data_IF_453405050860
#
_entry.id   IF_453405050860
#
_cell.length_a   1.000
_cell.length_b   1.000
_cell.length_c   1.000
_cell.angle_alpha   90.00
_cell.angle_beta   90.00
_cell.angle_gamma   90.00
#
_symmetry.space_group_name_H-M   'P 1'
#
loop_
_entity.id
_entity.type
_entity.pdbx_description
1 polymer ?
#
# COMPACT_ATOMS: atom_id res chain seq x y z
N UNK A 1 12.44 -5.53 -25.65
CA UNK A 1 11.42 -5.57 -24.61
C UNK A 1 10.28 -4.59 -24.33
N UNK A 2 8.98 -4.71 -23.95
CA UNK A 2 7.95 -4.22 -23.75
C UNK A 2 7.74 -3.27 -22.78
N UNK A 3 7.77 -2.49 -22.35
CA UNK A 3 7.19 -0.84 -21.47
C UNK A 3 6.41 -0.05 -21.22
N UNK A 4 5.86 0.08 -20.44
CA UNK A 4 4.74 1.15 -20.51
C UNK A 4 5.32 2.61 -19.78
N UNK A 5 4.79 3.33 -20.58
CA UNK A 5 5.69 4.74 -20.39
C UNK A 5 4.21 5.74 -20.34
N UNK A 6 4.29 6.64 -19.09
CA UNK A 6 3.21 7.85 -18.80
C UNK A 6 3.72 8.88 -19.73
N UNK A 7 3.06 9.23 -21.12
CA UNK A 7 3.85 10.30 -22.29
C UNK A 7 2.89 11.70 -22.06
N UNK A 8 1.71 11.62 -21.41
CA UNK A 8 1.20 12.48 -20.99
C UNK A 8 0.10 12.60 -20.30
N UNK A 9 -0.56 13.58 -19.23
CA UNK A 9 -1.31 13.27 -18.62
C UNK A 9 -2.70 12.34 -19.02
N UNK A 10 -2.92 10.96 -18.10
CA UNK A 10 -4.09 10.29 -18.28
C UNK A 10 -3.52 9.82 -19.55
N UNK A 11 -2.03 9.33 -19.96
CA UNK A 11 -2.17 8.76 -21.60
C UNK A 11 -0.57 8.45 -21.36
N UNK A 12 -1.06 6.60 -21.15
CA UNK A 12 -0.11 5.39 -21.41
C UNK A 12 -0.18 5.24 -22.93
N UNK A 13 1.37 4.19 -23.23
CA UNK A 13 1.74 3.97 -24.08
C UNK A 13 2.71 3.23 -23.63
N UNK A 14 2.64 1.99 -24.54
CA UNK A 14 3.49 1.02 -24.45
C UNK A 14 4.35 0.87 -25.66
N UNK A 15 5.89 1.08 -25.35
CA UNK A 15 7.04 1.29 -26.05
C UNK A 15 7.74 -0.11 -26.39
N UNK A 16 8.48 -0.88 -27.53
CA UNK A 16 9.18 -1.70 -27.40
C UNK A 16 10.86 -0.83 -27.01
N UNK A 17 11.54 -1.38 -26.48
CA UNK A 17 12.69 -0.54 -26.07
C UNK A 17 13.92 -1.82 -25.90
N UNK A 18 15.07 -1.64 -25.77
CA UNK A 18 16.55 -2.38 -25.31
C UNK A 18 15.92 -3.23 -24.08
N UNK A 19 16.35 -4.59 -24.03
CA UNK A 19 17.25 -5.07 -22.84
C UNK A 19 17.57 -4.58 -22.01
N UNK A 20 17.66 -4.31 -20.81
CA UNK A 20 18.40 -3.75 -19.82
C UNK A 20 19.96 -4.63 -19.79
N UNK A 21 20.89 -4.21 -19.55
CA UNK A 21 22.31 -4.44 -19.47
C UNK A 21 22.15 -4.96 -17.46
N UNK A 22 23.21 -6.07 -17.43
CA UNK A 22 23.19 -5.41 -15.86
C UNK A 22 24.36 -5.36 -15.57
N UNK A 23 24.58 -4.50 -14.90
CA UNK A 23 26.48 -4.46 -13.92
C UNK A 23 26.83 -5.63 -13.06
N UNK A 24 28.14 -5.65 -12.54
CA UNK A 24 28.68 -6.46 -11.34
C UNK A 24 27.59 -6.98 -10.33
N UNK A 25 27.16 -5.61 -9.66
CA UNK A 25 26.05 -5.39 -8.91
C UNK A 25 24.62 -5.80 -8.80
N UNK A 26 24.03 -5.56 -10.02
CA UNK A 26 23.05 -5.71 -10.38
C UNK A 26 22.57 -7.27 -10.63
N UNK A 27 20.83 -7.24 -10.64
CA UNK A 27 20.09 -8.47 -11.32
C UNK A 27 19.27 -8.03 -12.17
N UNK A 28 19.08 -9.16 -13.18
CA UNK A 28 18.11 -8.70 -14.62
C UNK A 28 16.49 -9.28 -13.78
N UNK A 29 15.70 -9.29 -13.81
CA UNK A 29 14.31 -9.64 -13.07
C UNK A 29 13.37 -9.56 -14.91
N UNK A 30 13.26 -10.63 -14.89
CA UNK A 30 11.86 -11.18 -15.62
C UNK A 30 10.15 -10.90 -14.64
N UNK A 31 10.08 -9.56 -15.30
CA UNK A 31 8.43 -9.07 -14.14
C UNK A 31 7.69 -9.98 -14.47
N UNK A 32 6.73 -10.45 -13.61
CA UNK A 32 5.31 -11.65 -14.17
C UNK A 32 4.17 -10.68 -13.61
N UNK A 33 4.19 -10.02 -12.25
CA UNK A 33 3.12 -9.29 -11.98
C UNK A 33 3.50 -7.30 -11.39
N UNK A 34 3.10 -6.88 -11.70
CA UNK A 34 3.18 -5.40 -10.57
C UNK A 34 2.19 -4.63 -10.29
N UNK A 35 1.60 -4.58 -8.95
CA UNK A 35 0.43 -3.71 -8.80
C UNK A 35 0.24 -2.70 -9.26
N UNK A 36 -0.99 -2.18 -9.16
CA UNK A 36 -1.24 -0.71 -9.54
C UNK A 36 -1.46 0.13 -8.13
N UNK A 37 -0.41 1.28 -8.07
CA UNK A 37 -0.61 1.90 -6.64
C UNK A 37 -1.02 3.15 -6.75
N UNK A 38 -1.87 3.42 -5.60
CA UNK A 38 -2.56 4.73 -5.82
C UNK A 38 -1.76 6.22 -5.92
N UNK A 39 -0.16 5.77 -5.47
CA UNK A 39 1.18 6.74 -5.47
C UNK A 39 1.21 7.22 -6.84
N UNK A 40 1.15 6.07 -7.71
CA UNK A 40 1.70 6.26 -9.12
C UNK A 40 0.81 7.22 -9.50
N UNK A 41 -0.52 7.36 -9.41
CA UNK A 41 -1.43 8.53 -9.63
C UNK A 41 -0.76 9.67 -9.72
N UNK A 42 -0.15 9.80 -8.84
CA UNK A 42 0.88 11.72 -9.15
C UNK A 42 1.65 11.86 -10.71
N UNK A 43 2.28 10.48 -10.91
CA UNK A 43 2.85 10.47 -12.08
C UNK A 43 1.66 10.79 -13.69
N UNK A 44 0.62 9.52 -12.94
CA UNK A 44 -0.55 9.77 -14.05
C UNK A 44 -1.59 10.52 -14.01
N UNK A 45 -1.51 11.75 -13.46
CA UNK A 45 -2.33 12.56 -13.32
C UNK A 45 -1.40 13.75 -13.68
N UNK A 46 -0.21 13.47 -13.10
CA UNK A 46 0.79 14.67 -13.61
C UNK A 46 0.37 15.61 -12.31
N UNK A 47 -0.28 15.47 -10.82
CA UNK A 47 -0.31 16.40 -9.91
C UNK A 47 0.51 16.54 -9.18
N UNK A 48 1.66 17.10 -9.63
CA UNK A 48 3.24 17.26 -8.74
C UNK A 48 3.09 19.11 -9.61
N UNK A 49 3.76 19.88 -8.64
CA UNK A 49 4.25 21.23 -8.72
C UNK A 49 4.65 21.84 -9.82
N UNK A 50 4.76 22.83 -10.88
CA UNK A 50 5.76 22.78 -11.51
C UNK A 50 7.23 22.68 -11.81
N UNK A 51 7.53 22.94 -10.47
CA UNK A 51 9.45 22.93 -10.16
C UNK A 51 9.53 21.08 -10.52
N UNK A 52 8.49 20.40 -9.98
CA UNK A 52 8.89 18.81 -9.97
C UNK A 52 7.94 18.37 -11.60
N UNK A 53 7.50 18.85 -12.03
CA UNK A 53 7.28 18.40 -13.61
C UNK A 53 8.33 19.32 -14.53
N UNK A 54 9.25 20.64 -14.62
CA UNK A 54 10.38 20.82 -15.21
C UNK A 54 11.67 19.28 -15.01
N UNK A 55 11.66 19.35 -13.77
CA UNK A 55 12.74 18.13 -13.47
C UNK A 55 12.36 16.80 -13.89
N UNK A 56 11.06 16.27 -14.30
CA UNK A 56 10.44 15.35 -14.51
C UNK A 56 9.78 15.18 -15.79
N UNK A 57 10.35 15.72 -16.64
CA UNK A 57 9.59 15.46 -18.35
C UNK A 57 9.18 14.02 -18.36
N UNK A 58 7.96 14.38 -19.78
CA UNK A 58 7.57 13.27 -19.86
C UNK A 58 8.41 12.71 -21.16
N UNK A 59 8.54 11.57 -21.61
CA UNK A 59 7.71 10.28 -21.14
C UNK A 59 8.63 9.61 -19.15
N UNK A 60 7.45 9.29 -18.80
CA UNK A 60 7.74 8.57 -17.26
C UNK A 60 7.57 7.12 -17.40
N UNK A 61 8.45 6.65 -16.90
CA UNK A 61 8.54 4.68 -16.28
C UNK A 61 7.78 5.02 -14.91
N UNK A 62 6.80 3.79 -15.02
CA UNK A 62 6.28 3.76 -13.28
C UNK A 62 6.34 2.47 -13.05
N UNK A 63 5.28 2.16 -11.77
CA UNK A 63 5.04 0.77 -11.07
C UNK A 63 6.24 0.47 -10.33
N UNK A 64 5.93 0.28 -9.33
CA UNK A 64 7.25 -0.37 -7.66
C UNK A 64 6.53 -1.11 -7.11
N UNK A 65 5.66 -1.91 -6.99
CA UNK A 65 5.07 -3.08 -6.51
C UNK A 65 4.99 -3.92 -7.63
N UNK A 66 6.82 -4.51 -8.24
CA UNK A 66 7.08 -6.02 -8.88
C UNK A 66 6.70 -7.31 -8.15
N UNK A 67 6.41 -8.08 -8.88
CA UNK A 67 6.88 -9.10 -8.61
C UNK A 67 7.79 -10.05 -9.30
N UNK A 68 8.62 -10.80 -9.73
CA UNK A 68 9.04 -11.76 -11.13
C UNK A 68 10.29 -12.81 -10.91
N UNK A 69 11.10 -13.38 -11.69
CA UNK A 69 11.87 -14.32 -11.97
C UNK A 69 13.24 -13.41 -12.09
N UNK A 70 14.25 -13.69 -10.93
CA UNK A 70 15.73 -13.73 -11.15
C UNK A 70 16.10 -14.51 -12.77
N UNK A 71 16.78 -13.68 -13.58
CA UNK A 71 16.89 -14.17 -14.40
C UNK A 71 18.54 -14.23 -15.13
N UNK A 72 19.59 -13.03 -14.71
CA UNK A 72 21.03 -12.73 -14.64
C UNK A 72 21.17 -12.50 -13.53
N UNK A 73 22.15 -12.69 -12.86
CA UNK A 73 22.70 -12.38 -11.60
C UNK A 73 24.33 -11.20 -12.28
N UNK A 74 24.85 -10.09 -11.86
CA UNK A 74 25.82 -10.15 -11.55
C UNK A 74 26.63 -10.55 -10.48
N UNK A 75 27.96 -10.68 -11.05
CA UNK A 75 29.48 -11.56 -10.05
C UNK A 75 29.30 -11.22 -8.85
N UNK A 76 29.11 -10.11 -7.83
CA UNK A 76 29.42 -9.41 -6.84
C UNK A 76 27.78 -10.00 -5.93
N UNK A 77 26.63 -10.06 -6.61
CA UNK A 77 25.68 -11.06 -6.12
C UNK A 77 25.75 -11.96 -5.43
N UNK A 78 25.82 -12.29 -4.03
CA UNK A 78 25.65 -13.79 -3.33
C UNK A 78 24.67 -14.92 -3.30
N UNK A 79 23.62 -13.52 -2.50
CA UNK A 79 22.06 -14.54 -1.92
C UNK A 79 20.76 -14.78 -3.01
N UNK A 80 21.50 -14.20 -4.72
CA UNK A 80 20.34 -14.77 -5.48
C UNK A 80 21.06 -15.69 -6.52
N UNK A 81 19.83 -16.03 -7.43
CA UNK A 81 20.19 -16.60 -8.51
C UNK A 81 19.40 -17.10 -9.70
N UNK A 82 19.76 -16.97 -10.59
CA UNK A 82 18.66 -17.13 -11.75
C UNK A 82 17.84 -18.40 -11.54
N UNK A 83 16.45 -18.37 -11.71
CA UNK A 83 15.05 -18.99 -11.63
C UNK A 83 14.46 -18.55 -9.85
N UNK A 84 15.48 -18.08 -8.93
CA UNK A 84 15.05 -17.43 -8.43
C UNK A 84 13.70 -16.12 -8.19
N UNK A 85 12.40 -16.39 -7.60
CA UNK A 85 11.17 -16.15 -7.57
C UNK A 85 11.48 -14.82 -6.56
N UNK A 86 10.96 -13.02 -7.03
CA UNK A 86 11.27 -12.75 -5.69
C UNK A 86 9.93 -10.82 -6.11
N UNK A 87 10.06 -10.73 -5.10
CA UNK A 87 9.09 -9.53 -4.90
C UNK A 87 10.19 -8.17 -4.09
N UNK A 88 9.36 -7.03 -4.20
CA UNK A 88 9.90 -6.33 -3.62
C UNK A 88 9.90 -5.02 -4.17
N UNK A 89 10.51 -3.55 -4.05
CA UNK A 89 10.72 -2.21 -4.63
C UNK A 89 12.47 -2.80 -5.47
N UNK A 90 12.09 -2.24 -6.73
CA UNK A 90 12.90 -3.00 -8.21
C UNK A 90 13.20 -1.68 -8.69
N UNK A 91 13.73 -0.52 -8.15
CA UNK A 91 14.13 0.61 -8.35
C UNK A 91 12.88 1.84 -8.88
N UNK A 92 11.43 1.33 -9.69
CA UNK A 92 10.88 1.36 -10.27
C UNK A 92 10.55 1.50 -11.86
N UNK A 93 9.48 1.84 -12.35
CA UNK A 93 9.19 1.66 -13.98
C UNK A 93 9.30 -0.25 -14.03
N UNK A 94 8.62 -0.44 -13.09
CA UNK A 94 8.24 -2.00 -13.01
C UNK A 94 6.75 -2.39 -14.21
N UNK A 95 6.29 -1.78 -14.81
CA UNK A 95 5.23 -1.83 -15.69
C UNK A 95 6.06 -2.13 -17.40
N UNK A 96 6.95 -3.51 -16.82
CA UNK A 96 7.66 -3.88 -17.94
C UNK A 96 8.00 -4.95 -17.85
N UNK A 97 8.03 -6.00 -19.07
CA UNK A 97 8.78 -7.47 -19.03
C UNK A 97 9.57 -7.37 -18.50
N UNK A 98 11.21 -6.71 -18.08
CA UNK A 98 12.19 -6.83 -17.86
C UNK A 98 12.87 -5.43 -17.06
N UNK A 99 13.03 -5.96 -15.81
CA UNK A 99 14.05 -4.78 -15.03
C UNK A 99 15.21 -5.25 -14.23
N UNK A 100 16.12 -3.91 -14.83
CA UNK A 100 18.02 -4.43 -13.88
C UNK A 100 17.93 -3.52 -13.09
N UNK A 101 17.94 -3.94 -11.35
CA UNK A 101 18.35 -3.04 -10.32
C UNK A 101 19.47 -3.59 -9.78
N UNK A 102 20.20 -2.81 -8.25
CA UNK A 102 20.88 -3.45 -7.67
C UNK A 102 19.92 -3.80 -6.46
N UNK A 103 20.09 -4.85 -5.87
CA UNK A 103 19.27 -5.49 -4.98
C UNK A 103 19.82 -4.70 -3.52
N UNK A 104 21.06 -4.22 -3.16
CA UNK A 104 21.43 -3.83 -2.34
C UNK A 104 21.29 -2.37 -1.93
N UNK A 105 20.59 -2.01 -3.33
CA UNK A 105 20.53 -0.67 -3.78
C UNK A 105 21.07 0.32 -3.29
N UNK A 106 20.64 1.75 -4.47
CA UNK A 106 21.88 2.80 -4.91
C UNK A 106 22.77 3.85 -4.48
N UNK A 107 23.57 4.44 -5.02
CA UNK A 107 23.80 5.48 -4.20
C UNK A 107 22.30 6.66 -3.95
N UNK A 108 22.72 7.17 -2.88
CA UNK A 108 22.14 8.42 -2.48
C UNK A 108 20.35 7.78 -1.97
N UNK A 109 20.02 6.44 -1.68
CA UNK A 109 18.92 5.75 -1.60
C UNK A 109 18.90 4.83 0.06
N UNK A 110 20.21 5.58 0.73
CA UNK A 110 20.61 4.80 2.02
C UNK A 110 19.77 3.72 2.35
N UNK A 111 20.07 2.54 1.69
CA UNK A 111 19.07 1.78 1.45
C UNK A 111 19.47 0.10 1.88
N UNK A 112 18.76 -0.63 2.84
CA UNK A 112 18.97 -2.14 2.87
C UNK A 112 18.35 -2.60 2.06
N UNK A 113 18.67 -3.90 1.72
CA UNK A 113 17.94 -4.47 0.41
C UNK A 113 16.44 -4.69 0.70
N UNK A 114 15.71 -4.05 -0.81
CA UNK A 114 14.32 -4.46 -0.60
C UNK A 114 13.66 -5.38 -1.34
N UNK A 115 14.48 -6.71 -1.33
CA UNK A 115 13.98 -7.77 -1.99
C UNK A 115 14.05 -9.01 -1.22
N UNK A 116 12.59 -9.70 -1.31
CA UNK A 116 12.51 -10.58 -0.71
C UNK A 116 12.47 -12.19 -1.86
N UNK A 117 12.33 -13.20 -1.64
CA UNK A 117 12.28 -14.56 -2.46
C UNK A 117 10.70 -15.24 -1.51
N UNK A 118 10.03 -15.03 -3.12
CA UNK A 118 8.56 -14.94 -2.89
C UNK A 118 8.59 -17.05 -2.49
N UNK A 119 8.00 -17.18 -1.10
CA UNK A 119 7.81 -18.92 -1.03
C UNK A 119 6.82 -19.63 -2.00
N UNK A 120 6.86 -21.12 -2.38
CA UNK A 120 6.40 -21.70 -2.96
C UNK A 120 5.37 -21.61 -3.22
N UNK A 121 4.28 -21.99 -4.06
CA UNK A 121 2.62 -22.14 -4.09
C UNK A 121 2.30 -20.29 -3.96
N UNK A 122 3.02 -19.25 -3.62
CA UNK A 122 2.19 -18.20 -4.17
C UNK A 122 2.67 -17.65 -5.62
N UNK A 123 1.38 -17.64 -6.10
CA UNK A 123 1.09 -16.62 -7.70
C UNK A 123 1.75 -15.35 -7.49
N UNK A 124 2.42 -14.62 -8.31
CA UNK A 124 3.29 -13.95 -8.14
C UNK A 124 2.14 -12.39 -8.53
N UNK A 125 0.84 -12.29 -8.98
CA UNK A 125 -0.12 -11.58 -8.91
C UNK A 125 -0.76 -11.29 -7.35
N UNK A 126 -0.57 -12.24 -6.33
CA UNK A 126 -0.31 -12.22 -4.90
C UNK A 126 0.10 -11.98 -4.44
N UNK A 127 1.82 -11.71 -4.76
CA UNK A 127 3.03 -11.86 -4.25
C UNK A 127 4.00 -10.30 -4.56
N UNK A 128 2.85 -9.44 -3.75
CA UNK A 128 3.22 -7.88 -4.55
C UNK A 128 3.64 -6.91 -2.96
N UNK A 129 4.93 -7.55 -2.66
CA UNK A 129 5.36 -7.86 -1.27
C UNK A 129 5.53 -6.11 -0.68
N UNK A 130 5.55 -5.22 -1.71
CA UNK A 130 6.24 -3.84 -1.34
C UNK A 130 5.18 -3.25 -0.83
N UNK A 131 3.61 -2.90 -1.05
CA UNK A 131 2.24 -2.94 0.00
C UNK A 131 2.05 -3.43 1.05
N UNK A 132 2.89 -4.95 1.11
CA UNK A 132 2.61 -5.25 2.28
C UNK A 132 3.57 -5.64 3.43
N UNK A 133 4.75 -4.92 3.01
CA UNK A 133 5.87 -4.28 3.67
C UNK A 133 5.20 -3.41 4.83
N UNK A 134 4.44 -2.16 4.21
CA UNK A 134 4.02 -1.01 4.74
C UNK A 134 2.56 -1.62 5.43
N UNK A 135 2.28 -2.29 5.18
CA UNK A 135 1.18 -2.92 6.32
C UNK A 135 2.04 -3.58 7.66
N UNK A 136 2.78 -4.29 7.40
CA UNK A 136 3.94 -4.79 8.58
C UNK A 136 4.39 -3.16 9.37
N UNK A 137 4.70 -2.54 9.01
CA UNK A 137 4.96 -0.96 9.74
C UNK A 137 3.86 -0.48 10.49
N UNK A 138 2.57 -0.15 9.83
CA UNK A 138 1.33 0.11 10.38
C UNK A 138 0.81 -0.59 11.37
N UNK A 139 0.78 -1.75 11.57
CA UNK A 139 0.51 -2.73 12.30
C UNK A 139 1.65 -2.55 13.62
N UNK A 140 3.14 -2.10 13.64
CA UNK A 140 4.22 -2.23 14.51
C UNK A 140 3.89 -0.86 15.02
N UNK A 141 3.35 0.68 14.56
CA UNK A 141 3.25 1.78 14.33
C UNK A 141 1.67 1.61 15.54
N UNK A 142 0.88 1.10 15.03
CA UNK A 142 -0.66 0.63 15.68
C UNK A 142 -0.45 -0.15 17.39
N UNK A 143 0.16 -1.11 17.27
CA UNK A 143 0.27 -1.85 18.35
C UNK A 143 -0.54 -1.85 19.71
N UNK A 144 -1.87 -2.28 19.44
CA UNK A 144 -3.01 -2.70 19.88
C UNK A 144 -2.42 -3.33 21.20
N UNK A 145 -3.04 -2.77 22.76
CA UNK A 145 -3.06 -3.50 23.33
C UNK A 145 -4.44 -4.47 24.01
N UNK A 146 -4.09 -5.21 25.11
CA UNK A 146 -5.76 -6.02 25.43
C UNK A 146 -6.40 -5.22 25.64
N UNK A 147 -7.80 -4.95 25.43
CA UNK A 147 -9.02 -4.53 25.80
C UNK A 147 -9.19 -3.18 24.43
N UNK A 148 -8.28 -2.82 23.83
CA UNK A 148 -8.30 -1.60 23.48
C UNK A 148 -9.42 -2.05 22.19
N UNK A 149 -10.46 -0.49 22.19
CA UNK A 149 -11.12 -0.03 21.37
C UNK A 149 -10.19 0.26 19.97
N UNK A 150 -10.57 -0.32 18.60
CA UNK A 150 -9.91 0.42 17.23
C UNK A 150 -10.77 0.95 16.39
N UNK A 151 -11.28 2.07 16.10
CA UNK A 151 -11.63 2.80 14.88
C UNK A 151 -10.69 3.02 13.61
N UNK A 152 -11.11 2.65 12.94
CA UNK A 152 -10.68 2.35 11.45
C UNK A 152 -11.19 3.09 10.31
N UNK A 153 -10.92 4.05 9.75
CA UNK A 153 -11.35 4.72 8.58
C UNK A 153 -10.64 4.73 7.23
N UNK A 154 -11.56 4.21 6.20
CA UNK A 154 -11.31 3.71 4.59
C UNK A 154 -10.84 2.28 4.97
N UNK A 155 -11.52 1.57 3.32
CA UNK A 155 -11.73 0.24 3.49
C UNK A 155 -11.16 0.00 1.88
N UNK A 156 -9.82 0.42 1.27
CA UNK A 156 -9.84 0.19 0.19
C UNK A 156 -8.28 -1.00 0.45
N UNK A 157 -7.14 -1.38 -0.82
CA UNK A 157 -6.74 -2.29 -0.39
C UNK A 157 -5.43 -2.16 1.38
N UNK A 158 -4.92 -0.78 1.42
CA UNK A 158 -4.30 -0.74 2.75
C UNK A 158 -5.33 -1.10 3.85
N UNK A 159 -6.44 -0.55 3.70
CA UNK A 159 -7.60 -0.53 4.47
C UNK A 159 -8.29 -2.06 5.13
N UNK A 160 -8.27 -2.39 4.09
CA UNK A 160 -8.42 -4.18 4.20
C UNK A 160 -7.82 -4.82 4.65
N UNK A 161 -6.25 -4.68 4.31
CA UNK A 161 -5.25 -5.18 4.75
C UNK A 161 -4.55 -4.87 6.13
N UNK A 162 -4.99 -3.61 6.98
CA UNK A 162 -4.63 -2.97 8.08
C UNK A 162 -5.81 -3.98 9.11
N UNK A 163 -6.78 -4.47 8.67
CA UNK A 163 -7.68 -4.88 9.48
C UNK A 163 -7.40 -6.42 9.28
N UNK A 164 -6.50 -7.07 8.25
CA UNK A 164 -6.79 -8.54 8.35
C UNK A 164 -5.39 -8.82 9.33
N UNK A 165 -4.26 -7.46 9.69
CA UNK A 165 -2.92 -7.96 9.96
C UNK A 165 -3.30 -7.43 11.96
N UNK A 166 -4.56 -6.69 12.01
CA UNK A 166 -4.88 -6.38 13.28
C UNK A 166 -5.69 -6.71 13.94
N UNK A 167 -6.85 -7.17 13.32
CA UNK A 167 -7.79 -7.71 13.68
C UNK A 167 -7.57 -9.44 14.88
N UNK A 168 -7.67 -9.54 15.89
CA UNK A 168 -7.16 -9.98 16.91
C UNK A 168 -8.50 -10.35 18.04
N UNK A 169 -8.36 -11.47 18.66
CA UNK A 169 -9.64 -11.79 19.86
C UNK A 169 -9.07 -10.74 20.86
N UNK A 170 -7.98 -10.12 20.94
CA UNK A 170 -7.25 -9.27 22.39
C UNK A 170 -8.02 -7.82 22.07
N UNK A 171 -8.65 -7.59 20.89
CA UNK A 171 -9.01 -6.19 20.51
C UNK A 171 -10.93 -6.45 21.48
N UNK A 172 -11.38 -4.93 22.32
CA UNK A 172 -12.49 -5.19 22.49
C UNK A 172 -13.73 -4.90 21.64
N UNK A 173 -13.00 -4.02 20.40
CA UNK A 173 -13.97 -3.97 19.56
C UNK A 173 -12.81 -3.17 18.03
N UNK A 174 -13.28 -3.72 17.29
CA UNK A 174 -12.56 -2.92 16.04
C UNK A 174 -14.03 -2.25 15.42
N UNK A 175 -14.27 -1.01 15.18
CA UNK A 175 -15.05 -0.11 14.40
C UNK A 175 -14.15 0.57 13.24
N UNK A 176 -14.53 -0.14 11.90
CA UNK A 176 -14.62 0.30 10.61
C UNK A 176 -15.60 1.00 9.78
N UNK A 177 -15.03 2.25 9.86
CA UNK A 177 -15.67 3.13 8.73
C UNK A 177 -15.72 3.77 7.15
N UNK A 178 -16.64 3.08 6.22
CA UNK A 178 -16.22 3.33 4.95
C UNK A 178 -17.55 3.69 4.47
N UNK A 179 -17.63 4.88 3.39
CA UNK A 179 -18.51 4.79 2.42
C UNK A 179 -19.27 3.75 1.50
N UNK A 180 -18.99 2.91 1.58
CA UNK A 180 -19.45 1.46 0.46
C UNK A 180 -19.55 0.00 1.00
N UNK A 181 -21.22 -0.07 1.33
CA UNK A 181 -21.29 -1.16 2.21
C UNK A 181 -20.60 -2.54 1.88
N UNK A 182 -20.60 -2.91 0.37
CA UNK A 182 -19.65 -3.97 0.26
C UNK A 182 -18.15 -4.25 0.47
N UNK A 183 -17.85 -2.81 1.01
CA UNK A 183 -16.08 -2.85 1.32
C UNK A 183 -16.40 -3.17 2.47
N UNK A 184 -17.63 -2.58 3.78
CA UNK A 184 -17.89 -3.06 4.70
C UNK A 184 -18.10 -4.73 4.92
N UNK A 185 -18.88 -5.21 4.41
CA UNK A 185 -18.76 -6.66 4.46
C UNK A 185 -17.35 -7.09 4.21
N UNK A 186 -16.88 -6.83 3.32
CA UNK A 186 -15.34 -7.42 3.07
C UNK A 186 -14.64 -7.19 4.55
N UNK A 187 -14.96 -5.82 5.27
CA UNK A 187 -14.18 -5.43 6.41
C UNK A 187 -14.58 -6.46 7.68
N UNK A 188 -16.27 -6.73 7.96
CA UNK A 188 -16.57 -7.77 8.97
C UNK A 188 -15.67 -9.37 8.26
N UNK A 189 -15.89 -9.76 6.89
CA UNK A 189 -14.96 -11.25 6.79
C UNK A 189 -13.60 -11.08 7.55
N UNK A 190 -12.65 -10.27 7.58
CA UNK A 190 -11.64 -9.82 7.72
C UNK A 190 -11.36 -9.43 9.52
N UNK A 191 -12.67 -9.31 10.14
CA UNK A 191 -12.47 -9.37 11.52
C UNK A 191 -12.88 -7.89 12.04
N UNK A 192 -13.30 -7.25 11.35
CA UNK A 192 -14.23 -5.56 11.69
C UNK A 192 -15.21 -5.98 12.58
N UNK A 193 -15.74 -6.14 14.26
CA UNK A 193 -16.36 -6.27 14.64
C UNK A 193 -17.25 -5.61 14.42
N UNK A 194 -17.41 -3.82 14.72
CA UNK A 194 -18.58 -3.24 14.29
C UNK A 194 -18.29 -2.15 12.86
N UNK A 195 -19.34 -2.11 11.78
CA UNK A 195 -19.19 -1.49 10.58
C UNK A 195 -19.92 -0.13 11.13
N UNK A 196 -19.59 0.89 10.43
CA UNK A 196 -20.26 2.16 10.18
C UNK A 196 -20.44 2.77 8.79
N UNK A 197 -21.31 3.18 8.05
CA UNK A 197 -21.23 4.16 7.11
C UNK A 197 -22.43 5.48 6.99
N UNK A 198 -21.07 6.49 7.15
CA UNK A 198 -21.16 7.66 7.32
C UNK A 198 -22.29 8.27 6.68
N UNK A 199 -22.50 7.55 5.18
CA UNK A 199 -24.33 7.94 4.44
C UNK A 199 -25.38 7.78 5.94
N UNK A 200 -25.07 6.67 6.38
CA UNK A 200 -26.58 6.31 7.45
C UNK A 200 -26.70 6.19 8.36
N UNK A 201 -25.08 6.64 8.72
CA UNK A 201 -24.76 6.91 10.61
C UNK A 201 -23.96 8.20 11.09
N UNK A 202 -24.02 8.76 12.38
CA UNK A 202 -23.58 10.01 12.63
C UNK A 202 -22.10 9.37 13.35
N UNK A 203 -20.89 8.75 12.83
CA UNK A 203 -19.76 8.09 13.22
C UNK A 203 -19.50 8.37 14.43
N UNK A 204 -19.71 10.07 14.49
CA UNK A 204 -19.05 10.43 15.94
C UNK A 204 -19.73 10.13 17.31
N UNK A 205 -21.12 10.03 16.71
CA UNK A 205 -22.33 9.59 18.08
C UNK A 205 -22.48 8.63 18.52
N UNK A 206 -22.27 7.24 16.72
CA UNK A 206 -21.76 5.86 17.41
C UNK A 206 -20.53 5.28 17.83
N UNK A 207 -19.26 5.86 17.28
CA UNK A 207 -18.72 5.54 18.48
C UNK A 207 -18.40 5.96 19.65
N UNK A 208 -19.06 7.29 20.06
CA UNK A 208 -19.37 7.60 21.30
C UNK A 208 -19.85 6.48 22.45
N UNK A 209 -20.99 6.34 21.66
CA UNK A 209 -22.04 5.43 22.16
C UNK A 209 -21.85 3.58 22.64
N UNK A 210 -20.80 3.40 21.43
CA UNK A 210 -20.51 2.05 21.49
C UNK A 210 -19.03 2.37 22.46
N UNK A 211 -18.25 3.69 22.88
CA UNK A 211 -17.47 3.10 23.99
C UNK A 211 -17.44 4.10 25.23
N UNK A 212 -18.95 4.43 25.54
CA UNK A 212 -19.18 4.68 26.51
C UNK A 212 -18.56 6.43 26.87
N UNK A 213 -18.84 6.80 25.59
CA UNK A 213 -18.48 8.30 25.97
C UNK A 213 -17.15 8.27 25.83
N UNK A 214 -16.05 8.05 25.84
CA UNK A 214 -14.67 7.48 26.10
C UNK A 214 -13.66 8.29 24.81
N UNK A 215 -14.72 7.37 23.52
CA UNK A 215 -13.83 7.64 22.04
C UNK A 215 -12.89 6.36 22.46
N UNK A 216 -12.27 6.01 21.21
CA UNK A 216 -11.47 4.91 20.81
C UNK A 216 -10.52 5.14 21.34
N UNK A 217 -9.55 3.71 21.14
CA UNK A 217 -7.81 4.10 21.62
C UNK A 217 -7.25 3.86 20.98
N UNK A 218 -7.58 3.79 19.68
CA UNK A 218 -6.51 3.84 18.51
C UNK A 218 -7.66 4.26 17.36
N UNK A 219 -7.49 5.48 16.81
CA UNK A 219 -7.79 5.99 15.65
C UNK A 219 -6.84 5.76 14.31
N UNK A 220 -7.11 4.99 13.26
CA UNK A 220 -6.72 4.45 11.83
C UNK A 220 -7.10 5.31 10.71
N UNK A 221 -6.46 6.36 10.07
CA UNK A 221 -6.87 6.99 9.04
C UNK A 221 -6.16 6.38 7.99
N UNK A 222 -6.83 5.74 6.77
CA UNK A 222 -6.40 5.28 5.62
C UNK A 222 -7.46 5.98 4.67
N UNK A 223 -7.96 6.86 4.42
CA UNK A 223 -8.55 7.38 3.43
C UNK A 223 -7.59 8.59 2.33
N UNK A 224 -6.88 8.88 3.18
CA UNK A 224 -5.86 10.33 2.79
C UNK A 224 -6.39 11.45 2.18
N UNK A 225 -7.46 11.71 3.19
CA UNK A 225 -8.19 12.94 2.87
C UNK A 225 -8.38 13.39 4.32
N UNK A 226 -8.65 15.16 4.21
CA UNK A 226 -8.75 15.73 5.22
C UNK A 226 -9.96 15.45 5.86
N UNK A 227 -11.24 14.85 5.51
CA UNK A 227 -12.32 14.39 6.10
C UNK A 227 -11.95 13.22 7.15
N UNK A 228 -10.90 12.02 6.78
CA UNK A 228 -10.19 11.00 7.75
C UNK A 228 -9.80 11.65 8.81
N UNK A 229 -8.90 12.37 8.42
CA UNK A 229 -8.41 12.92 9.57
C UNK A 229 -9.10 13.64 10.73
N UNK A 230 -10.22 14.06 10.17
CA UNK A 230 -11.10 15.12 11.15
C UNK A 230 -11.81 14.17 12.02
N UNK A 231 -12.24 13.14 10.95
CA UNK A 231 -13.39 11.99 11.55
C UNK A 231 -12.20 11.15 13.10
N UNK A 232 -11.03 10.95 11.99
CA UNK A 232 -10.23 10.21 13.50
C UNK A 232 -9.74 11.14 14.70
N UNK A 233 -9.76 12.45 14.67
CA UNK A 233 -9.44 13.10 15.36
C UNK A 233 -10.15 13.06 16.31
N UNK A 234 -11.91 13.41 15.66
CA UNK A 234 -13.03 13.28 16.64
C UNK A 234 -13.67 12.09 17.81
N UNK A 235 -13.09 10.71 17.10
CA UNK A 235 -13.58 9.45 17.66
C UNK A 235 -12.32 9.28 18.56
N UNK A 236 -11.08 9.52 18.35
CA UNK A 236 -10.23 9.35 19.39
C UNK A 236 -10.01 9.90 20.41
N UNK A 237 -9.94 8.68 21.64
CA UNK A 237 -10.11 9.11 23.33
C UNK A 237 -9.11 10.02 23.84
N UNK A 238 -9.37 11.08 24.89
CA UNK A 238 -8.68 12.30 25.49
C UNK A 238 -7.32 11.10 26.02
N UNK A 239 -6.72 11.79 26.51
CA UNK A 239 -5.16 11.62 27.09
C UNK A 239 -4.77 10.37 26.65
N UNK A 240 -3.52 10.31 25.77
CA UNK A 240 -2.54 9.14 24.97
C UNK A 240 -3.61 8.76 24.19
N UNK A 241 -4.82 8.71 23.56
CA UNK A 241 -5.42 7.96 22.09
C UNK A 241 -4.22 8.19 21.32
N UNK A 242 -4.12 7.51 20.59
CA UNK A 242 -3.20 7.30 20.11
C UNK A 242 -4.12 7.95 18.02
N UNK A 243 -3.72 8.01 17.20
CA UNK A 243 -3.90 8.57 16.05
C UNK A 243 -2.79 7.86 14.87
N UNK A 244 -3.11 6.84 13.99
CA UNK A 244 -2.25 6.53 13.11
C UNK A 244 -2.59 6.75 11.48
N UNK A 245 -1.89 7.82 11.04
CA UNK A 245 -1.95 8.65 9.86
C UNK A 245 -1.37 7.39 8.69
N UNK A 246 -2.27 6.76 7.70
CA UNK A 246 -1.43 5.56 7.05
C UNK A 246 -1.94 6.26 5.83
N UNK A 247 -3.29 7.11 5.58
CA UNK A 247 -3.35 7.86 4.05
C UNK A 247 -2.51 8.47 3.41
N UNK A 248 -2.59 8.60 2.13
CA UNK A 248 -1.33 9.28 1.31
C UNK A 248 -2.19 10.78 1.22
N UNK A 249 -1.77 11.79 1.85
CA UNK A 249 -2.25 13.28 2.00
C UNK A 249 -1.20 13.82 1.01
N UNK A 250 -2.01 14.14 -0.23
CA UNK A 250 -0.80 14.87 -1.52
C UNK A 250 -0.82 16.42 -1.13
N UNK A 251 -1.64 17.08 -0.73
CA UNK A 251 -1.46 18.72 -0.34
C UNK A 251 -1.56 18.93 0.92
N UNK A 252 -0.67 19.98 0.85
CA UNK A 252 -0.48 20.74 2.58
C UNK A 252 -2.09 21.11 2.86
N UNK A 253 -2.29 20.17 3.57
CA UNK A 253 -4.02 20.76 4.08
C UNK A 253 -3.72 21.27 5.54
N UNK A 254 -4.45 22.43 5.88
CA UNK A 254 -4.61 23.06 7.32
C UNK A 254 -5.78 22.37 7.97
N UNK A 255 -4.77 20.64 8.83
CA UNK A 255 -5.82 20.45 9.77
C UNK A 255 -6.49 20.80 10.62
N UNK A 256 -7.65 21.38 10.93
CA UNK A 256 -8.02 21.82 12.78
C UNK A 256 -8.26 20.61 13.30
N UNK A 257 -7.03 20.16 13.83
CA UNK A 257 -7.88 19.24 15.07
C UNK A 257 -8.30 19.63 16.34
N UNK A 258 -9.22 19.48 16.72
CA UNK A 258 -9.81 19.44 17.77
C UNK A 258 -9.14 18.23 18.72
N UNK A 259 -8.70 17.11 18.14
CA UNK A 259 -7.95 16.41 19.11
C UNK A 259 -6.81 16.77 19.73
N UNK A 260 -6.43 18.03 19.44
CA UNK A 260 -5.25 19.03 20.40
C UNK A 260 -5.16 19.07 21.96
N UNK A 261 -6.69 19.39 21.99
CA UNK A 261 -6.98 19.68 23.64
C UNK A 261 -7.00 18.21 24.19
N UNK A 262 -6.85 16.87 23.51
CA UNK A 262 -7.00 15.64 24.31
C UNK A 262 -5.96 15.08 23.61
N UNK A 263 -4.42 16.12 23.50
CA UNK A 263 -3.27 15.22 23.79
C UNK A 263 -3.32 13.97 23.44
N UNK A 264 -3.52 13.50 21.69
CA UNK A 264 -3.14 12.53 21.31
C UNK A 264 -2.12 12.06 20.88
N UNK A 265 -1.69 10.62 20.68
CA UNK A 265 0.08 10.83 19.74
C UNK A 265 -0.34 9.92 18.53
N UNK A 266 0.40 11.58 17.69
CA UNK A 266 0.10 11.00 16.65
C UNK A 266 1.42 10.43 15.79
N UNK A 267 0.91 9.03 14.82
CA UNK A 267 2.18 8.15 14.58
C UNK A 267 1.48 8.18 12.99
N UNK A 268 2.76 8.39 11.79
CA UNK A 268 2.68 8.48 10.62
C UNK A 268 3.83 7.09 10.37
N UNK A 269 3.38 6.28 9.79
CA UNK A 269 4.19 5.11 9.17
C UNK A 269 4.72 5.19 8.38
N UNK A 270 4.80 6.63 7.28
CA UNK A 270 4.79 7.33 5.76
C UNK A 270 6.18 7.84 6.56
N UNK A 271 7.44 6.22 6.14
CA UNK A 271 8.71 6.71 5.69
C UNK A 271 8.78 6.68 4.09
N UNK A 272 10.16 6.83 3.99
CA UNK A 272 10.70 6.32 2.08
C UNK A 272 10.09 4.80 1.90
N UNK A 273 8.70 4.80 1.16
CA UNK A 273 7.72 4.05 0.55
C UNK A 273 7.05 3.36 2.23
N UNK A 274 7.06 3.66 2.73
CA UNK A 274 5.71 3.32 3.82
C UNK A 274 6.24 2.35 5.16
N UNK A 275 7.20 1.84 4.55
CA UNK A 275 8.05 0.73 5.42
C UNK A 275 8.99 1.14 6.33
N UNK A 276 9.18 0.96 7.28
CA UNK A 276 10.40 1.78 8.31
C UNK A 276 11.55 0.80 8.52
N UNK A 277 11.78 -0.47 8.67
CA UNK A 277 12.43 -1.69 8.37
C UNK A 277 11.96 -2.65 7.46
N UNK A 278 12.48 -2.41 5.51
CA UNK A 278 11.77 -3.32 4.86
C UNK A 278 13.04 -4.56 4.87
N UNK A 279 13.80 -4.70 5.65
CA UNK A 279 14.58 -5.86 5.66
C UNK A 279 13.65 -6.77 6.46
N UNK A 280 13.07 -6.57 7.57
CA UNK A 280 12.54 -7.50 8.47
C UNK A 280 10.89 -7.38 8.04
N UNK A 281 11.15 -6.23 7.78
CA UNK A 281 8.79 -6.39 6.96
C UNK A 281 8.77 -7.25 6.20
N UNK A 282 9.76 -7.18 5.36
CA UNK A 282 8.75 -8.27 3.58
C UNK A 282 9.09 -9.79 3.83
N UNK A 283 9.97 -10.44 4.59
CA UNK A 283 9.99 -11.75 5.10
C UNK A 283 8.59 -12.01 5.54
N UNK A 284 8.14 -11.16 7.09
CA UNK A 284 7.02 -11.18 7.93
C UNK A 284 5.53 -10.73 6.74
N UNK A 285 6.01 -9.99 5.80
CA UNK A 285 4.63 -10.36 4.74
C UNK A 285 4.42 -11.36 4.33
N UNK A 286 5.76 -12.09 3.17
CA UNK A 286 5.37 -13.25 2.85
C UNK A 286 5.03 -14.35 3.07
N UNK A 287 5.85 -14.39 5.09
CA UNK A 287 5.25 -15.46 5.26
C UNK A 287 3.53 -15.52 5.86
N UNK A 288 3.60 -13.66 6.65
CA UNK A 288 2.04 -13.85 6.47
C UNK A 288 0.34 -14.02 5.52
N UNK A 289 1.25 -13.61 3.71
CA UNK A 289 0.21 -14.29 2.89
C UNK A 289 0.25 -15.83 2.79
N UNK A 290 1.57 -16.43 2.66
CA UNK A 290 1.41 -17.62 2.57
C UNK A 290 0.99 -18.45 4.11
N UNK A 291 0.92 -18.05 5.42
CA UNK A 291 -0.68 -18.62 6.43
C UNK A 291 -1.60 -17.86 5.98
N UNK A 292 -2.36 -17.13 4.88
CA UNK A 292 -3.10 -16.76 5.01
C UNK A 292 -3.32 -15.69 5.62
N UNK A 293 -3.36 -14.92 6.37
CA UNK A 293 -3.46 -13.49 7.23
C UNK A 293 -3.70 -12.46 6.17
N UNK A 294 -3.23 -12.54 5.11
CA UNK A 294 -3.21 -11.68 4.27
C UNK A 294 -4.16 -12.47 2.72
N UNK A 295 -5.09 -12.50 2.68
CA UNK A 295 -5.78 -13.47 1.31
C UNK A 295 -5.66 -12.46 0.64
N UNK A 296 -4.87 -12.73 -0.61
CA UNK A 296 -4.33 -11.62 -1.35
C UNK A 296 -4.97 -12.22 -2.33
N UNK A 297 -5.36 -13.27 -2.70
CA UNK A 297 -6.98 -13.56 -3.41
C UNK A 297 -8.11 -12.64 -3.48
N UNK A 298 -8.51 -12.56 -2.04
CA UNK A 298 -9.61 -11.95 -1.76
C UNK A 298 -9.49 -10.17 -2.19
N UNK A 299 -8.44 -9.79 -1.82
CA UNK A 299 -7.70 -8.40 -2.43
C UNK A 299 -7.54 -7.97 -3.66
N UNK A 300 -7.06 -8.70 -4.30
CA UNK A 300 -6.29 -8.76 -5.63
C UNK A 300 -7.59 -9.01 -6.67
N UNK A 301 -8.65 -8.25 -7.17
CA UNK A 301 -10.10 -7.98 -7.42
C UNK A 301 -9.76 -8.12 -8.82
N UNK A 302 -8.56 -7.55 -9.46
CA UNK A 302 -8.62 -6.94 -10.83
C UNK A 302 -6.98 -7.52 -11.63
N UNK A 303 -7.09 -7.78 -12.69
CA UNK A 303 -5.57 -8.65 -13.24
C UNK A 303 -5.81 -8.05 -15.00
N UNK A 304 -4.98 -7.36 -15.16
CA UNK A 304 -5.05 -6.57 -16.38
C UNK A 304 -3.58 -6.90 -16.88
N UNK A 305 -3.59 -7.09 -18.94
CA UNK A 305 -2.56 -6.95 -19.58
C UNK A 305 -1.41 -6.07 -19.12
N UNK A 306 -0.58 -6.15 -19.72
CA UNK A 306 0.70 -5.34 -20.00
C UNK A 306 -0.01 -3.61 -20.99
N UNK A 307 -1.06 -4.28 -21.74
CA UNK A 307 -1.49 -3.83 -23.18
C UNK A 307 -2.63 -2.87 -22.68
N UNK A 308 -3.62 -3.65 -21.44
CA UNK A 308 -3.92 -2.65 -21.01
C UNK A 308 -4.35 -2.14 -19.72
N UNK A 309 -2.66 -1.67 -19.37
CA UNK A 309 -2.42 -0.77 -18.26
C UNK A 309 -3.07 0.48 -17.74
N UNK A 310 -3.27 1.27 -19.58
CA UNK A 310 -4.25 2.73 -18.53
C UNK A 310 -5.79 1.98 -18.56
N UNK A 311 -6.02 1.00 -18.81
CA UNK A 311 -7.53 0.54 -18.01
C UNK A 311 -7.36 0.65 -16.64
N UNK A 312 -6.28 0.04 -16.47
CA UNK A 312 -5.64 -0.60 -14.96
C UNK A 312 -6.07 0.65 -13.76
N UNK A 313 -5.51 2.18 -14.34
CA UNK A 313 -5.12 2.88 -13.87
C UNK A 313 -6.69 4.24 -13.96
N UNK A 314 -7.51 3.88 -14.85
CA UNK A 314 -8.58 4.42 -14.85
C UNK A 314 -9.26 3.75 -13.97
N UNK A 315 -9.45 2.08 -13.94
CA UNK A 315 -10.28 1.58 -12.91
C UNK A 315 -10.30 2.32 -11.67
N UNK A 316 -8.42 1.92 -11.14
CA UNK A 316 -8.14 2.59 -9.96
C UNK A 316 -8.68 3.84 -9.52
N UNK A 317 -8.40 5.19 -10.41
CA UNK A 317 -8.61 6.60 -10.25
C UNK A 317 -10.49 6.50 -10.19
N UNK A 318 -11.49 5.68 -10.68
CA UNK A 318 -12.50 5.65 -10.64
C UNK A 318 -13.39 4.86 -9.53
N UNK A 319 -12.41 4.24 -9.08
CA UNK A 319 -12.87 3.55 -8.05
C UNK A 319 -14.36 2.69 -8.28
N UNK A 320 -14.08 2.17 -9.35
CA UNK A 320 -15.14 1.19 -9.89
C UNK A 320 -15.52 -0.03 -9.02
N UNK A 321 -16.95 -0.21 -8.98
CA UNK A 321 -17.78 -0.99 -8.17
C UNK A 321 -17.06 -2.29 -7.73
N UNK A 322 -16.85 -3.46 -6.70
CA UNK A 322 -15.80 -4.39 -6.54
C UNK A 322 -14.07 -4.29 -6.81
N UNK A 323 -13.78 -3.32 -7.17
CA UNK A 323 -12.15 -2.57 -7.17
C UNK A 323 -11.63 -2.32 -6.01
N UNK A 324 -10.94 -3.27 -5.67
CA UNK A 324 -9.98 -3.18 -3.80
C UNK A 324 -8.52 -3.00 -4.68
N UNK A 325 -7.92 -3.87 -5.45
CA UNK A 325 -6.38 -4.25 -5.93
C UNK A 325 -6.66 -4.60 -7.08
N UNK A 326 -5.47 -3.66 -8.09
CA UNK A 326 -5.59 -4.50 -9.82
C UNK A 326 -4.15 -4.56 -9.47
N UNK A 327 -3.91 -5.89 -10.29
CA UNK A 327 -2.38 -6.20 -11.04
C UNK A 327 -2.29 -6.10 -12.60
N UNK A 328 -0.88 -5.54 -13.36
CA UNK A 328 -0.58 -5.86 -14.56
C UNK A 328 0.17 -7.16 -14.53
N UNK A 329 -0.10 -7.52 -15.37
CA UNK A 329 0.65 -9.14 -15.90
C UNK A 329 1.50 -9.02 -17.05
N UNK A 330 2.81 -9.34 -17.17
CA UNK A 330 3.62 -8.87 -17.91
C UNK A 330 3.64 -10.16 -19.39
#
# INVERSE_FOLDING_TARGET
MKAAFVVAPRKMEIRDIEMPKITDDEILVKVAACGVCTSDMSTYLDSFSEEVKARRPFPRRIGHEPAGTVVEVGKNIKDLKAGDRITGIFGGGSFAEYVSFNPAGGPGVGRQPMVGKIPDGIPFEHAIGEPMMCLMSIARCTNPELGDTVFQIGTGFMGLGVIAGLATPKLKEYIVCDLEDWRLDIARELGATITLNPNKVNVEDEVRKITGGKGADIAIEVVGHPIGLKTASAVVKGNRGKIVVVGWHQAPDMYELQSWIKSPIIYSPQGIGMSTDPPSELPRALWAIQKGIYPMERLVTNKYKLADIGKAFEDNLGRTKGYIKGVVMM
#
